data_IF_259971472015
#
_entry.id   IF_259971472015
#
_cell.length_a   1.000
_cell.length_b   1.000
_cell.length_c   1.000
_cell.angle_alpha   90.00
_cell.angle_beta   90.00
_cell.angle_gamma   90.00
#
_symmetry.space_group_name_H-M   'P 1'
#
loop_
_entity.id
_entity.type
_entity.pdbx_description
1 polymer ?
#
# COMPACT_ATOMS: atom_id res chain seq x y z
N UNK A 1 -40.58 -24.83 -2.68
CA UNK A 1 -40.64 -25.48 -1.55
C UNK A 1 -39.31 -26.46 -0.98
N UNK A 2 -38.28 -25.86 -0.72
CA UNK A 2 -36.89 -27.03 0.09
C UNK A 2 -37.64 -27.84 0.91
N UNK A 3 -37.35 -29.29 0.96
CA UNK A 3 -37.42 -30.50 1.12
C UNK A 3 -37.02 -30.26 2.66
N UNK A 4 -37.29 -29.87 3.96
CA UNK A 4 -37.10 -29.73 4.70
C UNK A 4 -36.28 -31.08 5.62
N UNK A 5 -37.09 -32.02 5.45
CA UNK A 5 -36.42 -33.18 5.59
C UNK A 5 -35.21 -33.58 5.10
N UNK A 6 -34.79 -33.38 3.73
CA UNK A 6 -33.50 -33.50 2.77
C UNK A 6 -32.36 -32.55 3.47
N UNK A 7 -32.96 -31.34 4.13
CA UNK A 7 -31.82 -30.85 4.87
C UNK A 7 -31.18 -30.89 6.01
N UNK A 8 -32.05 -31.86 7.21
CA UNK A 8 -31.61 -32.65 8.41
C UNK A 8 -30.28 -33.88 8.12
N UNK A 9 -30.91 -34.30 6.75
CA UNK A 9 -30.01 -35.79 6.22
C UNK A 9 -28.61 -34.70 5.54
N UNK A 10 -28.44 -33.90 4.77
CA UNK A 10 -27.38 -33.14 4.20
C UNK A 10 -26.48 -32.66 5.87
N UNK A 11 -26.80 -31.92 6.55
CA UNK A 11 -26.37 -31.56 7.98
C UNK A 11 -25.77 -32.71 8.64
N UNK A 12 -26.30 -33.65 8.60
CA UNK A 12 -25.68 -35.19 9.12
C UNK A 12 -24.54 -36.06 8.73
N UNK A 13 -24.93 -35.67 7.58
CA UNK A 13 -23.88 -36.12 6.62
C UNK A 13 -22.56 -35.30 6.34
N UNK A 14 -22.61 -34.23 6.28
CA UNK A 14 -21.68 -33.26 6.44
C UNK A 14 -21.12 -33.40 7.67
N UNK A 15 -21.76 -33.08 9.19
CA UNK A 15 -20.64 -33.52 10.14
C UNK A 15 -19.91 -34.47 10.24
N UNK A 16 -20.86 -35.94 9.70
CA UNK A 16 -20.23 -37.12 9.59
C UNK A 16 -18.55 -37.70 8.85
N UNK A 17 -19.07 -36.63 7.40
CA UNK A 17 -17.91 -36.13 6.93
C UNK A 17 -16.69 -35.09 7.19
N UNK A 18 -16.62 -34.19 8.06
CA UNK A 18 -15.77 -33.38 9.20
C UNK A 18 -15.34 -34.15 10.08
N UNK A 19 -16.29 -35.09 10.64
CA UNK A 19 -15.55 -36.03 11.61
C UNK A 19 -14.45 -36.92 10.94
N UNK A 20 -14.85 -36.84 9.99
CA UNK A 20 -13.57 -38.10 9.10
C UNK A 20 -12.46 -37.82 8.79
N UNK A 21 -12.91 -36.34 7.94
CA UNK A 21 -11.37 -35.72 7.36
C UNK A 21 -10.99 -34.69 8.13
N UNK A 22 -11.40 -34.50 9.65
CA UNK A 22 -10.53 -34.10 10.36
C UNK A 22 -10.26 -32.58 10.21
N UNK A 23 -8.61 -32.35 10.44
CA UNK A 23 -8.31 -31.21 10.34
C UNK A 23 -7.47 -30.83 8.71
N UNK A 24 -7.62 -32.17 7.74
CA UNK A 24 -7.02 -31.78 6.39
C UNK A 24 -7.69 -32.30 5.51
N UNK A 25 -8.92 -31.89 5.22
CA UNK A 25 -9.47 -32.59 4.03
C UNK A 25 -8.75 -32.45 2.96
N UNK A 26 -8.47 -33.66 1.85
CA UNK A 26 -7.82 -33.06 1.05
C UNK A 26 -8.66 -32.98 -0.72
N UNK A 27 -10.44 -32.95 -0.63
CA UNK A 27 -11.53 -32.55 -1.50
C UNK A 27 -12.55 -31.92 -0.46
N UNK A 28 -12.63 -30.53 -0.44
CA UNK A 28 -13.77 -29.92 -0.25
C UNK A 28 -15.34 -30.00 -0.75
N UNK A 29 -16.07 -30.26 -0.20
CA UNK A 29 -17.93 -30.61 -0.32
C UNK A 29 -18.08 -29.50 -1.33
N UNK A 30 -18.00 -28.36 -0.46
CA UNK A 30 -18.54 -27.01 -1.23
C UNK A 30 -17.35 -25.77 -1.25
N UNK A 31 -17.93 -25.08 -2.11
CA UNK A 31 -16.83 -24.11 -2.56
C UNK A 31 -17.31 -22.82 -0.74
N UNK A 32 -15.87 -22.90 0.24
CA UNK A 32 -16.57 -22.22 0.83
C UNK A 32 -15.30 -20.65 1.10
N UNK A 33 -15.82 -19.83 1.44
CA UNK A 33 -14.74 -18.75 1.92
C UNK A 33 -13.31 -19.11 1.66
N UNK A 34 -12.79 -19.92 2.34
CA UNK A 34 -11.43 -20.13 2.54
C UNK A 34 -11.09 -20.57 1.34
N UNK A 35 -11.73 -21.11 0.50
CA UNK A 35 -11.28 -22.39 -0.73
C UNK A 35 -11.28 -20.82 -1.48
N UNK A 36 -12.36 -20.13 -2.12
CA UNK A 36 -12.44 -18.52 -2.48
C UNK A 36 -11.36 -17.74 -2.60
N UNK A 37 -10.88 -17.03 -1.03
CA UNK A 37 -9.79 -16.90 -0.49
C UNK A 37 -8.50 -16.97 -1.00
N UNK A 38 -8.15 -18.80 -0.57
CA UNK A 38 -7.06 -19.58 -1.31
C UNK A 38 -6.61 -18.59 -2.70
N UNK A 39 -7.74 -19.12 -3.81
CA UNK A 39 -7.54 -18.90 -4.90
C UNK A 39 -7.48 -17.54 -5.38
N UNK A 40 -8.20 -16.31 -4.79
CA UNK A 40 -7.61 -14.98 -4.72
C UNK A 40 -6.24 -14.72 -4.29
N UNK A 41 -5.49 -15.37 -3.20
CA UNK A 41 -4.15 -15.18 -2.10
C UNK A 41 -3.72 -15.50 -3.49
N UNK A 42 -3.38 -16.47 -4.44
CA UNK A 42 -1.98 -17.10 -4.92
C UNK A 42 -2.48 -16.13 -6.04
N UNK A 43 -3.27 -15.70 -7.02
CA UNK A 43 -3.45 -14.52 -7.57
C UNK A 43 -3.00 -13.58 -7.58
N UNK A 44 -3.26 -12.90 -6.52
CA UNK A 44 -2.39 -11.46 -6.03
C UNK A 44 -1.40 -11.70 -5.71
N UNK A 45 -1.06 -12.53 -5.01
CA UNK A 45 0.33 -13.09 -4.61
C UNK A 45 0.42 -12.55 -3.00
N UNK A 46 -0.09 -12.53 -2.34
CA UNK A 46 -0.74 -11.82 -0.98
C UNK A 46 -1.04 -13.69 -0.44
N UNK A 47 -0.34 -13.51 0.76
CA UNK A 47 -0.59 -14.86 1.74
C UNK A 47 -2.23 -14.52 2.15
N UNK A 48 -2.63 -16.19 1.66
CA UNK A 48 -4.21 -16.68 2.63
C UNK A 48 -4.11 -15.98 4.01
N UNK A 49 -3.32 -15.95 4.75
CA UNK A 49 -2.99 -15.88 6.22
C UNK A 49 -3.96 -14.46 6.41
N UNK A 50 -2.75 -13.57 5.27
CA UNK A 50 -3.39 -11.66 5.68
C UNK A 50 -4.37 -11.89 5.01
N UNK A 51 -5.22 -12.14 4.28
CA UNK A 51 -6.83 -12.50 3.55
C UNK A 51 -7.59 -13.02 4.46
N UNK A 52 -7.17 -13.92 5.34
CA UNK A 52 -7.68 -14.36 6.54
C UNK A 52 -7.93 -13.50 7.87
N UNK A 53 -6.84 -12.74 8.03
CA UNK A 53 -6.97 -12.02 9.38
C UNK A 53 -8.22 -11.27 9.26
N UNK A 54 -8.30 -10.27 10.53
CA UNK A 54 -9.14 -9.93 11.03
C UNK A 54 -8.24 -8.06 10.35
N UNK A 55 -8.54 -7.73 9.07
CA UNK A 55 -8.15 -6.32 8.85
C UNK A 55 -8.41 -5.61 10.03
N UNK A 56 -9.35 -5.32 9.92
CA UNK A 56 -10.09 -4.00 11.33
C UNK A 56 -9.45 -4.35 12.56
N UNK A 57 -8.49 -5.84 13.58
CA UNK A 57 -7.96 -5.57 14.23
C UNK A 57 -6.89 -4.77 14.01
N UNK A 58 -5.88 -5.67 13.03
CA UNK A 58 -4.53 -5.37 12.42
C UNK A 58 -4.43 -3.72 12.24
N UNK A 59 -5.81 -2.54 11.87
CA UNK A 59 -5.53 -1.45 12.19
C UNK A 59 -5.62 -0.94 13.33
N UNK A 60 -5.93 -1.57 14.01
CA UNK A 60 -6.18 -0.69 15.74
C UNK A 60 -4.86 -0.92 16.45
N UNK A 61 -3.81 -1.99 15.83
CA UNK A 61 -2.59 -1.90 16.47
C UNK A 61 -1.66 -1.36 15.39
N UNK A 62 -1.84 -0.73 14.71
CA UNK A 62 -0.73 -0.59 13.38
C UNK A 62 0.52 0.55 13.89
N UNK A 63 -0.01 1.48 14.11
CA UNK A 63 0.92 2.18 15.04
C UNK A 63 1.84 1.68 15.98
N UNK A 64 1.45 0.90 16.53
CA UNK A 64 2.38 0.04 17.65
C UNK A 64 3.22 -1.11 17.07
N UNK A 65 2.56 -1.88 16.13
CA UNK A 65 3.15 -2.62 14.88
C UNK A 65 4.51 -2.15 14.31
N UNK A 66 4.20 -1.08 13.45
CA UNK A 66 4.99 -0.29 12.37
C UNK A 66 6.18 0.13 13.91
N UNK A 67 5.85 0.76 15.33
CA UNK A 67 6.57 0.94 16.21
C UNK A 67 7.90 0.15 16.82
N UNK A 68 7.47 -1.01 16.49
CA UNK A 68 8.15 -1.91 17.09
C UNK A 68 9.62 -2.14 15.49
N UNK A 69 9.62 -1.64 14.55
CA UNK A 69 10.74 -1.37 13.95
C UNK A 69 11.27 0.49 13.80
N UNK A 70 10.25 0.80 13.92
CA UNK A 70 10.32 2.17 13.25
C UNK A 70 10.50 3.02 14.79
N UNK A 71 11.46 3.77 15.54
CA UNK A 71 11.47 3.92 16.72
C UNK A 71 11.28 5.43 16.38
N UNK A 72 10.77 6.24 17.67
CA UNK A 72 10.80 7.34 17.89
C UNK A 72 10.21 8.80 17.23
N UNK A 73 9.61 8.09 16.40
CA UNK A 73 8.10 8.25 15.25
C UNK A 73 6.63 8.30 15.68
N UNK A 74 6.30 8.72 16.94
CA UNK A 74 4.94 8.08 17.33
C UNK A 74 4.22 8.77 17.18
N UNK A 75 4.27 9.67 16.60
CA UNK A 75 3.27 11.07 15.75
C UNK A 75 3.11 10.92 14.24
N UNK A 76 4.11 10.53 13.30
CA UNK A 76 4.04 10.62 12.05
C UNK A 76 3.05 8.97 12.11
N UNK A 77 3.52 8.00 12.95
CA UNK A 77 3.21 7.01 12.44
C UNK A 77 1.56 6.86 12.86
N UNK A 78 1.15 7.56 13.87
CA UNK A 78 -0.33 7.72 14.45
C UNK A 78 -0.94 8.70 13.43
N UNK A 79 -0.66 9.47 12.82
CA UNK A 79 -0.69 10.51 11.42
C UNK A 79 -1.41 9.30 10.15
N UNK A 80 -0.35 8.74 10.16
CA UNK A 80 -0.32 7.22 9.12
C UNK A 80 -1.78 6.33 9.57
N UNK A 81 -1.63 6.32 10.81
CA UNK A 81 -2.49 4.70 11.00
C UNK A 81 -3.82 5.42 11.23
N UNK A 82 -4.06 6.33 11.78
CA UNK A 82 -5.61 7.65 11.70
C UNK A 82 -5.86 7.54 10.04
N UNK A 83 -4.93 7.91 9.41
CA UNK A 83 -5.63 8.06 7.71
C UNK A 83 -6.12 6.98 7.24
N UNK A 84 -5.45 6.02 7.32
CA UNK A 84 -5.57 4.28 7.21
C UNK A 84 -7.12 4.10 7.69
N UNK A 85 -6.84 4.06 8.86
CA UNK A 85 -7.99 3.69 9.71
C UNK A 85 -9.46 4.45 8.92
N UNK A 86 -9.55 5.47 8.67
CA UNK A 86 -10.82 6.72 8.16
C UNK A 86 -10.72 6.31 6.54
N UNK A 87 -9.76 5.34 6.04
CA UNK A 87 -9.98 5.42 4.59
C UNK A 87 -10.90 3.80 4.46
N UNK A 88 -10.19 2.97 5.74
CA UNK A 88 -11.21 1.85 5.51
C UNK A 88 -12.80 1.96 6.03
N UNK A 89 -12.67 2.87 6.84
CA UNK A 89 -13.87 3.00 7.39
C UNK A 89 -15.07 4.14 6.71
N UNK A 90 -14.58 4.30 5.33
CA UNK A 90 -15.22 4.78 4.10
C UNK A 90 -15.91 6.32 4.84
N UNK A 91 -14.38 7.06 6.02
CA UNK A 91 -15.02 8.09 6.06
C UNK A 91 -14.25 9.27 5.15
N UNK A 92 -13.25 8.30 4.09
CA UNK A 92 -13.03 9.63 3.08
C UNK A 92 -13.42 9.29 1.74
N UNK A 93 -13.20 9.67 0.58
CA UNK A 93 -13.23 9.61 -0.83
C UNK A 93 -13.02 8.31 -1.07
N UNK A 94 -13.56 7.86 -1.36
CA UNK A 94 -12.84 6.14 -2.04
C UNK A 94 -12.15 6.18 -3.40
N UNK A 95 -12.29 7.26 -3.92
CA UNK A 95 -11.41 7.46 -5.50
C UNK A 95 -9.85 7.63 -5.45
N UNK A 96 -9.61 7.71 -4.81
CA UNK A 96 -7.45 7.94 -4.39
C UNK A 96 -7.27 6.44 -3.92
N UNK A 97 -6.34 6.44 -3.71
CA UNK A 97 -4.71 5.45 -3.04
C UNK A 97 -6.25 5.59 -1.33
N UNK A 98 -5.71 4.18 -0.52
CA UNK A 98 -5.72 4.20 0.72
C UNK A 98 -5.18 5.46 1.57
N UNK A 99 -3.95 5.66 0.99
CA UNK A 99 -3.17 6.96 2.08
C UNK A 99 -2.23 7.55 1.02
N UNK A 100 -2.25 9.01 0.60
CA UNK A 100 -0.73 9.81 0.37
C UNK A 100 -0.28 10.56 1.43
N UNK A 101 1.08 10.33 1.53
CA UNK A 101 1.69 10.84 2.69
C UNK A 101 3.39 11.06 2.00
N UNK A 102 3.52 12.40 2.33
CA UNK A 102 5.16 13.11 2.64
C UNK A 102 5.76 12.47 3.91
N UNK A 103 6.80 11.90 3.64
CA UNK A 103 7.32 11.59 4.79
C UNK A 103 8.86 12.81 4.95
N UNK A 104 8.91 13.93 5.40
CA UNK A 104 10.06 14.71 5.23
C UNK A 104 10.68 14.99 6.89
N UNK A 105 11.84 14.52 6.32
CA UNK A 105 13.11 15.34 7.55
C UNK A 105 14.76 14.92 7.12
N UNK A 106 15.63 14.43 8.38
CA UNK A 106 16.64 13.99 7.96
C UNK A 106 17.12 12.85 7.09
N UNK A 107 18.33 12.50 6.97
CA UNK A 107 18.68 10.34 6.58
C UNK A 107 18.66 9.92 7.48
N UNK A 108 18.35 9.00 8.00
CA UNK A 108 18.61 8.22 8.33
C UNK A 108 17.32 8.43 9.63
N UNK A 109 16.08 9.00 9.77
CA UNK A 109 15.49 8.69 10.36
C UNK A 109 14.08 8.01 10.75
N UNK A 110 14.13 6.92 9.62
CA UNK A 110 13.33 5.77 8.91
C UNK A 110 12.43 5.77 8.25
N UNK A 111 12.51 6.83 7.00
CA UNK A 111 11.64 7.16 6.27
C UNK A 111 11.25 6.12 5.46
N UNK A 112 12.30 5.51 4.85
CA UNK A 112 12.14 4.36 4.32
C UNK A 112 12.00 2.78 5.13
N UNK A 113 12.15 2.54 6.09
CA UNK A 113 11.70 1.95 7.04
C UNK A 113 10.58 1.58 7.55
N UNK A 114 9.61 3.06 7.36
CA UNK A 114 8.38 3.30 7.91
C UNK A 114 7.37 2.96 6.65
N UNK A 115 7.81 2.47 4.96
CA UNK A 115 7.23 2.02 4.22
C UNK A 115 7.96 0.06 3.64
N UNK A 116 8.81 -0.08 4.38
CA UNK A 116 9.06 -1.00 4.58
C UNK A 116 7.85 -2.20 5.65
N UNK A 117 8.29 -1.18 6.84
CA UNK A 117 7.28 -1.95 7.82
C UNK A 117 5.71 -1.51 7.65
N UNK A 118 5.42 -0.72 7.59
CA UNK A 118 3.62 -0.65 6.69
C UNK A 118 3.44 -1.86 5.61
N UNK A 119 4.54 -1.74 4.82
CA UNK A 119 4.14 -3.23 3.57
C UNK A 119 4.30 -4.78 4.18
N UNK A 120 4.99 -4.54 5.51
CA UNK A 120 4.90 -6.26 6.02
C UNK A 120 3.76 -6.05 6.95
N UNK A 121 3.48 -5.13 7.49
CA UNK A 121 2.23 -4.78 8.60
C UNK A 121 1.03 -5.45 7.92
N UNK A 122 0.55 -4.43 6.56
CA UNK A 122 -0.42 -4.16 5.50
C UNK A 122 -0.98 -5.41 4.81
N UNK A 123 0.32 -5.80 3.91
CA UNK A 123 -0.03 -6.28 3.10
C UNK A 123 0.90 -8.10 3.26
N UNK A 124 1.29 -8.58 4.44
CA UNK A 124 1.96 -9.55 4.38
C UNK A 124 3.40 -10.03 4.13
N UNK A 125 4.11 -8.80 3.43
CA UNK A 125 6.01 -8.91 3.66
C UNK A 125 5.93 -7.51 2.95
N UNK A 126 7.19 -7.68 2.33
CA UNK A 126 8.24 -6.72 1.86
C UNK A 126 8.33 -6.46 0.25
N UNK A 127 7.67 -7.91 -0.05
CA UNK A 127 8.02 -7.64 -1.16
C UNK A 127 6.83 -6.78 -2.10
N UNK A 128 5.62 -6.44 -1.04
CA UNK A 128 4.69 -5.33 -1.37
C UNK A 128 5.24 -4.21 -1.27
N UNK A 129 6.14 -4.10 -0.54
CA UNK A 129 6.94 -2.92 -1.16
C UNK A 129 7.10 -2.54 -2.96
N UNK A 130 6.98 -1.66 -3.59
CA UNK A 130 7.59 -1.19 -5.01
C UNK A 130 8.16 -0.25 -4.57
N UNK A 131 9.34 0.21 -4.94
CA UNK A 131 10.05 1.25 -4.55
C UNK A 131 10.59 1.78 -6.13
N UNK A 132 10.49 3.41 -6.25
CA UNK A 132 10.78 4.20 -6.84
C UNK A 132 11.94 5.41 -6.95
N UNK A 133 12.91 5.36 -7.18
CA UNK A 133 14.02 6.05 -6.68
C UNK A 133 13.93 7.24 -7.65
N UNK A 134 13.20 8.18 -7.36
CA UNK A 134 12.66 9.61 -8.32
C UNK A 134 14.05 10.11 -8.40
N UNK A 135 15.36 9.78 -7.79
CA UNK A 135 16.26 10.63 -8.43
C UNK A 135 17.03 10.08 -9.98
N UNK A 136 16.34 8.86 -10.05
CA UNK A 136 16.51 8.59 -11.93
C UNK A 136 15.94 9.22 -12.36
N UNK A 137 14.64 10.06 -12.12
CA UNK A 137 13.46 10.24 -13.01
C UNK A 137 13.55 11.90 -13.26
N UNK A 138 15.00 12.59 -13.15
CA UNK A 138 15.00 14.18 -13.41
C UNK A 138 15.11 14.60 -14.88
N UNK A 139 14.92 14.05 -15.77
CA UNK A 139 14.56 14.30 -16.92
C UNK A 139 13.40 14.12 -18.01
N UNK A 140 12.84 14.80 -18.46
CA UNK A 140 11.22 14.97 -18.98
C UNK A 140 10.72 13.59 -19.98
N UNK A 141 11.84 13.25 -20.28
CA UNK A 141 11.53 11.99 -20.97
C UNK A 141 11.32 10.47 -20.04
N UNK A 142 12.19 10.71 -19.02
CA UNK A 142 12.14 9.15 -18.24
C UNK A 142 10.91 8.86 -17.99
N UNK A 143 9.91 9.90 -17.82
CA UNK A 143 8.41 9.22 -17.37
C UNK A 143 7.51 8.33 -18.23
N UNK A 144 8.05 8.24 -19.12
CA UNK A 144 7.75 7.38 -20.77
C UNK A 144 8.32 5.75 -19.83
N UNK A 145 9.32 5.84 -19.21
CA UNK A 145 9.50 4.02 -18.22
C UNK A 145 8.78 4.15 -17.24
N UNK A 146 8.17 4.77 -16.39
CA UNK A 146 7.39 4.82 -15.22
C UNK A 146 6.03 4.19 -15.71
N UNK A 147 5.80 5.31 -17.32
CA UNK A 147 3.73 4.62 -17.74
C UNK A 147 4.18 3.66 -18.94
N UNK A 148 5.30 3.38 -19.25
CA UNK A 148 5.35 2.66 -20.68
C UNK A 148 5.51 3.54 -22.15
N UNK A 149 6.10 3.24 -22.68
CA UNK A 149 6.24 3.90 -23.95
C UNK A 149 4.97 3.92 -24.85
N UNK A 150 4.97 5.16 -25.79
CA UNK A 150 3.69 5.45 -26.14
C UNK A 150 4.32 4.36 -27.87
N UNK A 151 2.79 4.30 -28.59
CA UNK A 151 2.57 3.43 -29.62
C UNK A 151 3.75 4.16 -30.56
N UNK A 152 4.62 3.26 -30.98
CA UNK A 152 5.45 3.44 -32.17
C UNK A 152 7.35 4.28 -31.71
N UNK A 153 7.11 4.10 -30.41
CA UNK A 153 8.47 3.93 -29.35
C UNK A 153 9.07 2.70 -29.01
N UNK A 154 10.39 2.55 -28.66
CA UNK A 154 11.16 1.55 -28.26
C UNK A 154 10.79 1.58 -27.12
N UNK A 155 10.44 0.33 -26.85
CA UNK A 155 9.95 -0.77 -25.35
C UNK A 155 7.87 -0.29 -25.53
N UNK A 156 7.64 0.32 -26.24
CA UNK A 156 6.21 -0.27 -26.62
C UNK A 156 5.65 -1.57 -26.58
N UNK A 157 4.60 -1.99 -25.32
CA UNK A 157 3.74 -3.54 -25.82
C UNK A 157 4.55 -3.71 -24.03
N UNK A 158 5.45 -3.54 -23.95
CA UNK A 158 6.46 -3.65 -21.97
C UNK A 158 5.53 -3.15 -20.58
N UNK A 159 4.40 -2.37 -21.05
CA UNK A 159 4.48 -1.39 -19.72
C UNK A 159 5.38 -0.59 -19.25
N UNK A 160 4.85 0.12 -18.30
CA UNK A 160 6.27 0.95 -17.65
C UNK A 160 6.34 -0.22 -16.03
N UNK A 161 7.42 0.31 -15.60
CA UNK A 161 8.05 -0.03 -14.46
C UNK A 161 7.04 0.09 -13.16
N UNK A 162 6.29 1.22 -13.14
CA UNK A 162 5.41 1.49 -12.01
C UNK A 162 4.29 0.60 -12.45
N UNK A 163 3.81 1.03 -13.77
CA UNK A 163 2.10 0.42 -14.00
C UNK A 163 2.68 -1.12 -14.21
N UNK A 164 3.40 -2.00 -14.26
CA UNK A 164 3.52 -3.02 -14.37
C UNK A 164 3.51 -3.89 -12.47
N UNK A 165 4.78 -2.78 -11.75
CA UNK A 165 4.78 -3.18 -10.97
C UNK A 165 2.89 -3.30 -10.01
N UNK A 166 2.63 -2.44 -9.97
CA UNK A 166 1.21 -1.86 -9.27
C UNK A 166 0.48 -3.09 -10.13
N UNK A 167 0.01 -3.72 -11.18
CA UNK A 167 -0.49 -4.50 -11.95
C UNK A 167 -0.75 -5.84 -11.56
N UNK A 168 1.02 -6.45 -11.49
CA UNK A 168 1.30 -7.34 -10.52
C UNK A 168 0.60 -7.47 -9.22
N UNK A 169 0.68 -6.42 -8.52
CA UNK A 169 0.77 -6.24 -6.97
C UNK A 169 -0.66 -5.27 -6.51
N UNK A 170 -1.87 -5.49 -7.02
CA UNK A 170 -2.20 -4.14 -6.47
C UNK A 170 -2.57 -4.03 -5.43
N UNK A 171 -2.25 -4.64 -4.14
CA UNK A 171 -1.86 -4.73 -3.12
C UNK A 171 -1.01 -4.04 -2.38
N UNK A 172 -0.39 -3.37 -2.72
CA UNK A 172 1.04 -2.70 -2.04
C UNK A 172 0.97 -1.40 -1.39
N UNK A 173 2.27 -1.08 -0.91
CA UNK A 173 3.05 -0.03 -0.81
C UNK A 173 3.94 0.73 -1.49
N UNK A 174 3.77 1.68 -2.18
CA UNK A 174 4.09 2.41 -3.71
C UNK A 174 4.85 3.74 -2.75
N UNK A 175 6.64 3.46 -2.48
CA UNK A 175 7.66 4.46 -2.05
C UNK A 175 8.16 5.15 -2.87
N UNK A 176 7.72 6.35 -3.09
CA UNK A 176 8.56 7.31 -3.54
C UNK A 176 9.54 8.07 -3.27
N UNK A 177 10.92 7.30 -3.20
CA UNK A 177 12.04 7.71 -3.00
C UNK A 177 12.83 9.31 -3.58
N UNK A 178 12.79 10.05 -2.13
CA UNK A 178 13.86 11.64 -3.07
C UNK A 178 13.33 12.48 -4.04
N UNK A 179 11.56 13.05 -3.84
CA UNK A 179 10.69 13.15 -4.59
C UNK A 179 11.04 14.39 -5.15
N UNK A 180 11.77 15.34 -4.07
CA UNK A 180 12.45 17.12 -4.50
C UNK A 180 13.39 16.74 -6.16
N UNK A 181 14.04 15.67 -6.02
CA UNK A 181 14.73 15.63 -7.07
C UNK A 181 13.98 14.86 -8.77
N UNK A 182 12.66 14.48 -8.71
CA UNK A 182 11.91 14.36 -9.38
C UNK A 182 11.94 15.61 -11.25
N UNK A 183 11.66 15.38 -11.80
CA UNK A 183 11.07 16.56 -12.90
C UNK A 183 9.59 16.37 -12.67
N UNK A 184 9.38 17.91 -12.89
CA UNK A 184 8.01 18.43 -12.59
C UNK A 184 6.65 17.14 -13.30
N UNK A 185 7.36 17.23 -14.60
CA UNK A 185 6.09 15.64 -15.16
C UNK A 185 5.98 14.75 -14.66
N UNK A 186 6.99 14.16 -13.75
CA UNK A 186 6.98 12.61 -13.29
C UNK A 186 6.27 12.70 -12.02
N UNK A 187 6.10 13.95 -11.60
CA UNK A 187 4.95 14.60 -10.16
C UNK A 187 3.98 14.82 -10.72
N UNK A 188 3.49 15.59 -11.93
CA UNK A 188 2.16 15.19 -12.23
C UNK A 188 1.34 14.52 -13.07
N UNK A 189 2.56 13.46 -13.51
CA UNK A 189 1.80 12.07 -13.68
C UNK A 189 0.90 11.57 -12.18
N UNK A 190 1.71 11.62 -10.77
CA UNK A 190 1.65 10.58 -9.88
C UNK A 190 -0.13 12.06 -8.89
N UNK A 191 -0.21 12.73 -9.53
CA UNK A 191 -1.54 13.65 -9.16
C UNK A 191 -2.47 13.72 -9.74
N UNK A 192 -2.17 13.13 -10.65
CA UNK A 192 -3.90 12.19 -11.20
C UNK A 192 -4.04 11.19 -9.97
N UNK A 193 -3.08 10.00 -10.10
CA UNK A 193 -2.74 8.86 -9.23
C UNK A 193 -3.76 9.50 -8.01
N UNK A 194 -3.12 10.27 -7.07
CA UNK A 194 -3.59 11.24 -5.87
C UNK A 194 -5.08 11.61 -5.99
N UNK A 195 -5.36 12.07 -6.71
CA UNK A 195 -6.84 11.95 -7.28
C UNK A 195 -8.29 11.55 -7.44
N UNK A 196 -7.76 10.34 -8.47
CA UNK A 196 -8.33 9.48 -9.25
C UNK A 196 -8.07 8.16 -8.68
N UNK A 197 -7.10 7.43 -7.94
CA UNK A 197 -6.78 6.02 -7.75
C UNK A 197 -6.47 5.62 -8.87
N UNK A 198 -6.41 5.95 -10.06
CA UNK A 198 -5.75 5.42 -11.75
C UNK A 198 -4.90 5.72 -12.21
N UNK A 199 -4.24 5.38 -13.45
CA UNK A 199 -3.47 5.78 -13.96
C UNK A 199 -3.04 4.91 -15.18
N UNK A 200 -3.30 5.28 -16.41
CA UNK A 200 -2.90 4.47 -17.92
C UNK A 200 -1.67 4.30 -18.32
N UNK A 201 -1.72 3.51 -18.69
CA UNK A 201 -0.09 2.79 -18.73
C UNK A 201 -0.01 3.59 -20.34
N UNK A 202 1.19 3.02 -21.05
CA UNK A 202 1.41 3.62 -22.42
C UNK A 202 0.67 3.11 -23.75
N UNK A 203 -0.09 1.72 -23.37
CA UNK A 203 -1.05 1.21 -24.26
C UNK A 203 -2.80 1.79 -23.93
N UNK A 204 -2.90 2.79 -23.23
CA UNK A 204 -4.04 3.27 -22.29
C UNK A 204 -4.45 2.33 -21.40
N UNK A 205 -4.39 1.16 -21.06
CA UNK A 205 -4.86 0.46 -20.30
C UNK A 205 -4.85 0.88 -18.72
N UNK A 206 -5.84 1.42 -17.87
CA UNK A 206 -6.06 1.51 -16.65
C UNK A 206 -5.54 0.76 -15.57
N UNK A 207 -4.23 1.21 -14.52
CA UNK A 207 -4.18 0.85 -13.95
C UNK A 207 -4.41 1.46 -12.11
N UNK A 208 -5.15 0.49 -10.95
CA UNK A 208 -5.76 0.70 -9.99
C UNK A 208 -4.55 1.04 -9.08
N UNK A 209 -4.81 2.04 -8.32
CA UNK A 209 -3.61 2.51 -6.74
C UNK A 209 -4.89 2.56 -5.68
N UNK A 210 -6.36 1.86 -5.71
CA UNK A 210 -7.26 2.53 -5.05
C UNK A 210 -6.82 1.46 -3.63
N UNK A 211 -6.14 0.31 -3.86
CA UNK A 211 -5.40 -0.67 -3.03
C UNK A 211 -4.60 -0.22 -2.36
N UNK A 212 -3.79 0.85 -2.83
CA UNK A 212 -2.20 0.76 -2.43
C UNK A 212 -2.44 1.97 -1.55
N UNK A 213 -1.29 2.15 -0.54
CA UNK A 213 -0.58 3.19 -0.04
C UNK A 213 0.44 3.82 -0.44
N UNK A 214 0.64 5.13 -1.18
CA UNK A 214 1.73 5.92 -1.72
C UNK A 214 2.41 6.58 -0.34
N UNK A 215 4.04 6.18 -0.23
CA UNK A 215 4.34 7.35 0.64
C UNK A 215 5.67 8.07 -0.25
N UNK A 216 5.77 8.94 -0.37
CA UNK A 216 6.67 10.04 -0.78
C UNK A 216 8.09 10.21 0.39
N UNK A 217 8.74 10.34 -0.14
CA UNK A 217 9.93 10.60 1.03
C UNK A 217 10.82 12.35 0.52
N UNK A 218 11.50 12.73 1.48
CA UNK A 218 11.70 14.18 0.83
C UNK A 218 12.78 14.45 2.23
N UNK A 219 13.91 14.80 1.74
CA UNK A 219 14.80 15.67 3.09
C UNK A 219 15.25 16.90 2.74
N UNK A 220 14.10 17.55 1.95
CA UNK A 220 13.91 19.06 1.65
C UNK A 220 13.84 19.51 3.36
N UNK A 221 13.99 20.84 3.69
CA UNK A 221 13.91 21.39 4.75
C UNK A 221 13.99 20.40 6.32
N UNK A 222 15.07 19.89 5.92
CA UNK A 222 15.83 19.02 6.66
C UNK A 222 16.87 20.27 7.56
N UNK A 223 17.77 20.71 6.77
CA UNK A 223 18.36 21.64 7.91
C UNK A 223 17.75 22.95 8.66
N UNK A 224 16.67 23.17 8.15
CA UNK A 224 16.05 24.29 8.94
C UNK A 224 15.39 23.62 9.91
N UNK A 225 14.61 22.10 9.95
CA UNK A 225 14.36 21.36 11.40
C UNK A 225 15.26 20.75 11.94
N UNK A 226 16.36 20.79 11.77
CA UNK A 226 17.57 20.65 12.68
C UNK A 226 18.00 21.13 13.27
N UNK A 227 17.80 22.63 12.65
CA UNK A 227 18.17 23.82 12.80
C UNK A 227 17.70 24.48 14.23
N UNK A 228 16.52 24.45 13.85
CA UNK A 228 15.23 24.54 14.66
C UNK A 228 15.29 23.90 15.94
N UNK A 229 15.40 22.33 15.50
CA UNK A 229 15.19 21.01 16.57
C UNK A 229 16.70 21.80 17.74
N UNK A 230 17.69 21.76 17.47
CA UNK A 230 19.44 22.15 18.12
C UNK A 230 19.17 23.37 18.80
N UNK A 231 18.39 24.79 18.08
CA UNK A 231 18.00 25.85 19.22
C UNK A 231 16.95 25.80 20.45
N UNK A 232 15.79 25.01 19.91
CA UNK A 232 14.98 24.65 20.24
C UNK A 232 14.64 23.39 20.36
N UNK A 233 14.65 22.53 21.56
CA UNK A 233 14.52 20.74 21.48
C UNK A 233 13.19 20.45 21.75
N UNK A 234 12.49 21.57 22.22
CA UNK A 234 11.52 21.30 22.47
C UNK A 234 9.85 22.15 22.22
N UNK A 235 10.92 22.07 20.49
CA UNK A 235 9.62 22.81 19.36
C UNK A 235 8.81 21.67 19.19
N UNK A 236 7.20 22.20 19.24
CA UNK A 236 6.29 21.13 18.78
C UNK A 236 6.12 21.18 17.37
N UNK A 237 5.66 20.17 17.03
CA UNK A 237 5.80 19.39 15.81
C UNK A 237 4.72 20.22 14.88
N UNK A 238 3.29 21.07 15.41
CA UNK A 238 3.01 22.43 14.64
C UNK A 238 3.74 23.51 14.27
N UNK A 239 4.32 23.80 15.38
CA UNK A 239 5.89 24.67 14.92
C UNK A 239 6.87 24.08 13.92
N UNK A 240 6.87 22.87 13.77
CA UNK A 240 8.08 22.36 12.95
C UNK A 240 7.20 22.04 11.63
N UNK A 241 6.05 22.15 11.62
CA UNK A 241 5.21 21.96 10.16
C UNK A 241 4.66 23.52 9.17
N UNK A 242 5.07 24.58 10.72
CA UNK A 242 5.15 26.01 10.24
C UNK A 242 6.18 25.99 9.37
N UNK A 243 7.29 25.80 9.87
CA UNK A 243 8.87 26.34 9.48
C UNK A 243 8.85 25.52 8.09
N UNK A 244 8.46 24.17 7.82
CA UNK A 244 9.17 23.60 6.75
C UNK A 244 7.86 23.70 5.99
N UNK A 245 6.53 24.77 5.89
CA UNK A 245 5.72 24.91 5.13
C UNK A 245 6.05 26.21 3.81
N UNK A 246 6.07 25.69 2.52
CA UNK A 246 6.22 26.96 1.55
C UNK A 246 5.45 28.27 1.62
#
# INVERSE_FOLDING_TARGET
RSDISRQSETLHLQQALHDIQQNQPLLSVDVDVRTVAGVVADWAGVPLSSLMKDEQTELLHLEKDIGRRVVGQDVALGSIAQRLRAAKTGLTSGNGPQGVFLLVGPSGVGKTETALALADVMYGGEKSLITINLSEYQEPHTVSQLKGSPPGYVGYGQGGILTEAVRKRPYSVVLLDEVEKAHRDVLNLFYQVFDRGFMRDGEGREIDFRNTVILMTSNLGSDLLMQQLSEKPETTESELHELIRP
#
